data_IF_793160519172
#
_entry.id   IF_793160519172
#
_cell.length_a   1.000
_cell.length_b   1.000
_cell.length_c   1.000
_cell.angle_alpha   90.00
_cell.angle_beta   90.00
_cell.angle_gamma   90.00
#
_symmetry.space_group_name_H-M   'P 1'
#
loop_
_entity.id
_entity.type
_entity.pdbx_description
1 polymer ?
#
# COMPACT_ATOMS: atom_id res chain seq x y z
N UNK A 1 6.44 -0.23 15.72
CA UNK A 1 7.18 -0.26 14.68
C UNK A 1 7.63 0.90 13.79
N UNK A 2 9.09 0.94 13.95
CA UNK A 2 9.49 2.40 13.10
C UNK A 2 10.07 1.92 11.48
N UNK A 3 10.05 2.75 10.57
CA UNK A 3 10.62 2.40 9.80
C UNK A 3 11.74 3.45 9.26
N UNK A 4 12.76 2.05 9.19
CA UNK A 4 13.76 3.71 8.60
C UNK A 4 14.54 3.50 7.41
N UNK A 5 15.45 4.49 6.80
CA UNK A 5 16.07 4.44 5.45
C UNK A 5 16.70 5.24 5.08
N UNK A 6 17.46 5.28 3.95
CA UNK A 6 17.68 6.64 3.52
C UNK A 6 17.06 7.28 1.99
N UNK A 7 17.06 8.40 1.83
CA UNK A 7 16.49 8.47 0.14
C UNK A 7 17.68 9.12 -0.23
N UNK A 8 17.76 8.68 -1.18
CA UNK A 8 19.48 8.94 -2.37
C UNK A 8 19.22 9.65 -3.70
N UNK A 9 19.48 11.00 -3.44
CA UNK A 9 19.15 11.57 -4.64
C UNK A 9 20.58 11.86 -5.47
N UNK A 10 20.70 11.75 -6.82
CA UNK A 10 21.88 11.76 -7.79
C UNK A 10 21.67 12.86 -8.68
N UNK A 11 22.58 13.77 -8.94
CA UNK A 11 22.28 14.58 -9.68
C UNK A 11 23.79 14.83 -10.57
N UNK A 12 24.10 15.40 -11.82
CA UNK A 12 25.46 15.46 -12.29
C UNK A 12 25.21 17.10 -12.38
N UNK A 13 24.19 17.94 -12.18
CA UNK A 13 24.28 18.98 -11.95
C UNK A 13 23.45 19.80 -10.36
N UNK A 14 23.91 21.08 -9.80
CA UNK A 14 22.96 21.90 -9.05
C UNK A 14 21.43 21.15 -9.33
N UNK A 15 20.27 20.99 -8.73
CA UNK A 15 19.33 20.62 -8.54
C UNK A 15 18.73 21.89 -7.87
N UNK A 16 17.28 22.57 -8.41
CA UNK A 16 16.82 23.24 -7.46
C UNK A 16 15.50 22.63 -7.54
N UNK A 17 14.46 22.37 -6.54
CA UNK A 17 13.61 21.90 -5.93
C UNK A 17 12.60 23.18 -5.29
N UNK A 18 11.21 22.45 -4.95
CA UNK A 18 10.38 23.10 -4.23
C UNK A 18 10.18 22.31 -3.47
N UNK A 19 11.02 21.53 -2.91
CA UNK A 19 10.83 20.78 -1.43
C UNK A 19 11.15 18.99 -1.61
N UNK A 20 10.90 18.28 -1.16
CA UNK A 20 11.16 16.84 -1.00
C UNK A 20 10.25 16.43 -0.05
N UNK A 21 9.87 15.37 -0.17
CA UNK A 21 8.55 14.42 1.04
C UNK A 21 8.61 13.40 0.55
N UNK A 22 8.55 12.79 1.67
CA UNK A 22 8.43 11.04 1.96
C UNK A 22 7.02 10.71 2.31
N UNK A 23 6.14 9.90 1.71
CA UNK A 23 4.84 9.52 2.10
C UNK A 23 4.59 8.14 1.93
N UNK A 24 4.38 7.39 3.43
CA UNK A 24 3.83 6.36 3.71
C UNK A 24 2.40 5.94 3.40
N UNK A 25 2.49 5.07 2.77
CA UNK A 25 0.82 4.68 2.22
C UNK A 25 0.36 3.17 2.30
N UNK A 26 -0.31 2.87 3.19
CA UNK A 26 -1.15 1.63 3.30
C UNK A 26 -2.23 1.48 3.36
N UNK A 27 -3.03 0.70 1.77
CA UNK A 27 -4.11 0.40 1.44
C UNK A 27 -4.60 -1.03 1.77
N UNK A 28 -5.66 -1.30 1.84
CA UNK A 28 -6.91 -2.43 1.12
C UNK A 28 -7.94 -1.91 0.48
N UNK A 29 -7.35 -3.05 -1.07
CA UNK A 29 -7.89 -2.42 -2.16
C UNK A 29 -9.48 -4.20 -2.32
N UNK A 30 -10.47 -3.83 -3.07
CA UNK A 30 -10.86 -5.27 -3.20
C UNK A 30 -9.90 -5.12 -4.89
N UNK A 31 -10.05 -5.74 -5.96
CA UNK A 31 -9.73 -5.85 -7.06
C UNK A 31 -10.35 -6.57 -8.02
N UNK A 32 -10.76 -5.86 -9.24
CA UNK A 32 -11.52 -7.21 -10.67
C UNK A 32 -10.40 -8.03 -10.92
N UNK A 33 -10.73 -9.21 -11.03
CA UNK A 33 -10.02 -9.98 -12.02
C UNK A 33 -10.38 -9.87 -13.54
N UNK A 34 -9.52 -10.07 -14.46
CA UNK A 34 -10.27 -10.12 -16.03
C UNK A 34 -11.04 -10.60 -16.49
N UNK A 35 -11.49 -11.99 -15.63
CA UNK A 35 -11.92 -13.38 -16.28
C UNK A 35 -13.25 -13.15 -15.53
N UNK A 36 -14.15 -12.51 -14.64
CA UNK A 36 -14.93 -12.48 -14.30
C UNK A 36 -15.82 -10.91 -14.48
N UNK A 37 -15.51 -9.97 -15.65
CA UNK A 37 -16.21 -8.75 -15.84
C UNK A 37 -18.05 -9.05 -16.08
N UNK A 38 -18.59 -8.00 -15.61
CA UNK A 38 -20.11 -7.90 -16.04
C UNK A 38 -20.94 -8.09 -14.96
N UNK A 39 -20.80 -8.77 -13.58
CA UNK A 39 -21.32 -9.04 -12.30
C UNK A 39 -21.26 -8.59 -11.33
N UNK A 40 -19.86 -8.03 -11.24
CA UNK A 40 -19.09 -7.20 -9.65
C UNK A 40 -18.52 -5.96 -10.57
N UNK A 41 -19.37 -5.08 -11.53
CA UNK A 41 -18.24 -3.93 -11.67
C UNK A 41 -19.03 -2.89 -11.22
N UNK A 42 -20.26 -3.14 -10.76
CA UNK A 42 -21.21 -1.74 -10.31
C UNK A 42 -20.90 -1.73 -8.72
N UNK A 43 -20.50 -2.83 -7.91
CA UNK A 43 -20.63 -2.72 -7.40
C UNK A 43 -18.78 -2.24 -6.64
N UNK A 44 -18.20 -2.55 -7.52
CA UNK A 44 -16.39 -2.69 -7.55
C UNK A 44 -16.36 -0.93 -7.49
N UNK A 45 -17.03 -0.62 -8.68
CA UNK A 45 -16.47 0.69 -8.63
C UNK A 45 -17.06 1.80 -7.63
N UNK A 46 -17.87 1.64 -6.62
CA UNK A 46 -18.32 2.15 -5.34
C UNK A 46 -17.44 1.89 -3.77
N UNK A 47 -16.75 1.02 -3.89
CA UNK A 47 -15.92 0.35 -2.91
C UNK A 47 -14.72 1.21 -3.05
N UNK A 48 -14.77 2.25 -2.01
CA UNK A 48 -13.31 3.28 -1.82
C UNK A 48 -12.23 2.23 -1.50
N UNK A 49 -10.64 2.56 -1.77
CA UNK A 49 -10.19 1.49 -0.95
C UNK A 49 -9.76 1.89 0.70
N UNK A 50 -9.53 0.99 1.53
CA UNK A 50 -9.83 1.39 2.78
C UNK A 50 -7.79 1.68 2.92
N UNK A 51 -7.66 2.78 3.33
CA UNK A 51 -6.65 3.58 3.68
C UNK A 51 -6.13 3.22 5.14
N UNK A 52 -5.38 2.23 5.37
CA UNK A 52 -4.76 1.71 7.08
C UNK A 52 -3.62 2.73 7.26
N UNK A 53 -2.75 3.22 6.49
CA UNK A 53 -1.80 4.19 6.85
C UNK A 53 -1.72 5.03 5.80
N UNK A 54 -1.26 6.72 6.48
CA UNK A 54 -1.49 7.70 5.24
C UNK A 54 -0.85 8.99 6.05
N UNK A 55 0.29 8.81 5.40
CA UNK A 55 1.37 10.07 6.58
C UNK A 55 2.61 10.79 5.47
N UNK A 56 2.67 11.89 5.84
CA UNK A 56 3.64 12.75 5.12
C UNK A 56 4.57 12.99 6.01
N UNK A 57 6.12 12.88 5.43
CA UNK A 57 6.95 13.94 6.14
C UNK A 57 7.63 14.67 5.04
N UNK A 58 7.64 15.91 5.51
CA UNK A 58 8.45 16.76 4.87
C UNK A 58 9.88 16.70 5.48
N UNK A 59 11.23 16.31 4.31
CA UNK A 59 12.32 15.72 4.19
C UNK A 59 13.12 16.75 3.94
N UNK A 60 12.97 17.56 2.84
CA UNK A 60 13.91 19.12 2.68
C UNK A 60 12.67 19.87 2.45
N UNK A 61 13.04 20.94 3.00
CA UNK A 61 12.62 22.31 2.28
C UNK A 61 12.62 22.73 0.62
N UNK A 62 11.92 23.80 0.25
CA UNK A 62 12.08 24.62 -0.97
C UNK A 62 14.13 25.10 -1.21
N UNK A 63 14.32 24.40 -2.16
CA UNK A 63 15.92 24.86 -2.24
C UNK A 63 16.97 24.22 -3.33
N UNK A 64 18.12 24.18 -3.15
CA UNK A 64 19.25 23.77 -4.17
C UNK A 64 20.07 22.42 -2.89
N UNK A 65 20.07 21.87 -4.29
CA UNK A 65 20.50 20.21 -4.08
C UNK A 65 21.65 20.72 -4.92
N UNK A 66 22.89 20.06 -4.15
CA UNK A 66 24.44 20.25 -4.88
C UNK A 66 24.23 18.91 -6.16
N UNK A 67 25.40 18.89 -6.96
CA UNK A 67 25.58 18.04 -7.75
C UNK A 67 26.29 16.99 -6.90
N UNK A 68 26.16 15.78 -7.41
CA UNK A 68 26.55 14.17 -6.95
C UNK A 68 25.60 13.64 -6.36
N UNK A 69 25.84 13.45 -5.07
CA UNK A 69 25.07 12.06 -3.81
C UNK A 69 24.73 12.83 -3.11
N UNK A 70 23.37 13.28 -2.99
CA UNK A 70 23.06 13.66 -1.41
C UNK A 70 22.11 12.47 -0.64
N UNK A 71 22.36 12.18 0.64
CA UNK A 71 21.74 11.30 1.08
C UNK A 71 20.75 12.29 2.37
N UNK A 72 19.77 11.26 2.24
CA UNK A 72 18.63 11.89 3.37
C UNK A 72 18.19 10.98 4.45
N UNK A 73 18.78 10.55 5.85
CA UNK A 73 18.22 9.67 6.39
C UNK A 73 16.67 10.07 6.82
N UNK A 74 16.03 8.96 7.23
CA UNK A 74 14.60 9.15 7.87
C UNK A 74 14.04 8.01 8.93
N UNK A 75 13.16 8.31 9.50
CA UNK A 75 12.33 7.72 10.38
C UNK A 75 10.89 7.93 10.29
N UNK A 76 10.29 6.85 9.99
CA UNK A 76 8.89 6.87 9.74
C UNK A 76 7.72 5.87 10.49
N UNK A 77 7.50 6.79 11.76
CA UNK A 77 6.70 6.13 12.58
C UNK A 77 5.53 5.35 11.97
N UNK A 78 5.48 3.73 12.05
CA UNK A 78 3.93 2.97 11.48
C UNK A 78 3.10 3.38 12.43
N UNK A 79 2.45 4.62 12.50
CA UNK A 79 1.13 4.68 12.88
C UNK A 79 -0.17 4.66 11.84
N UNK A 80 -1.25 3.37 12.48
CA UNK A 80 -2.08 3.05 11.37
C UNK A 80 -3.56 4.51 11.88
N UNK A 81 -4.33 4.19 11.02
CA UNK A 81 -5.36 5.44 10.91
C UNK A 81 -6.63 5.34 11.67
N UNK A 82 -6.64 5.83 13.08
CA UNK A 82 -7.83 5.78 13.91
C UNK A 82 -7.82 4.33 14.49
N UNK A 83 -8.70 3.18 14.33
CA UNK A 83 -8.72 1.97 15.06
C UNK A 83 -8.13 0.98 14.20
N UNK A 84 -7.52 1.10 13.49
CA UNK A 84 -6.91 0.37 12.11
C UNK A 84 -6.18 -0.81 12.64
N UNK A 85 -5.64 -1.77 12.28
CA UNK A 85 -4.37 -2.72 12.56
C UNK A 85 -3.54 -2.89 10.89
N UNK A 86 -2.24 -3.38 11.19
CA UNK A 86 -1.66 -3.40 10.13
C UNK A 86 -2.59 -4.97 9.50
N UNK A 87 -2.42 -5.27 8.52
CA UNK A 87 -2.47 -6.54 7.83
C UNK A 87 -1.22 -6.52 7.24
N UNK A 88 -0.81 -8.35 6.92
CA UNK A 88 -0.27 -8.69 5.87
C UNK A 88 -0.14 -8.09 4.40
N UNK A 89 0.90 -7.83 3.95
CA UNK A 89 0.82 -7.62 2.74
C UNK A 89 -0.21 -8.92 2.18
N UNK A 90 -0.37 -8.58 0.87
CA UNK A 90 -1.55 -9.52 -0.14
C UNK A 90 -1.46 -9.36 -1.41
N UNK A 91 -0.98 -9.86 -2.39
CA UNK A 91 -1.28 -9.58 -3.64
C UNK A 91 -2.21 -10.93 -4.34
N UNK A 92 -3.61 -10.74 -3.58
CA UNK A 92 -4.76 -11.71 -4.40
C UNK A 92 -5.30 -11.03 -5.05
N UNK A 93 -6.28 -12.17 -6.11
CA UNK A 93 -7.28 -12.16 -7.65
C UNK A 93 -8.43 -10.69 -7.31
N UNK A 94 -9.14 -10.64 -5.81
CA UNK A 94 -9.77 -10.25 -5.52
C UNK A 94 -9.70 -8.64 -4.35
N UNK A 95 -8.58 -9.27 -3.89
CA UNK A 95 -8.10 -8.44 -2.80
C UNK A 95 -6.86 -7.91 -2.42
N UNK A 96 -6.48 -6.22 -2.63
CA UNK A 96 -5.11 -6.10 -2.44
C UNK A 96 -4.53 -5.39 -1.08
N UNK A 97 -3.53 -5.81 -0.09
CA UNK A 97 -2.94 -5.05 0.28
C UNK A 97 -1.96 -4.87 0.40
N UNK A 98 -1.67 -3.61 0.24
CA UNK A 98 0.06 -3.04 -0.45
C UNK A 98 0.26 -2.30 0.92
N UNK A 99 1.64 -1.73 0.82
CA UNK A 99 2.13 -0.51 1.55
C UNK A 99 3.55 -0.12 1.16
N UNK A 100 3.83 1.28 0.89
CA UNK A 100 4.64 1.91 -0.31
C UNK A 100 4.99 3.01 0.55
N UNK A 101 6.09 3.18 0.39
CA UNK A 101 7.03 4.77 0.66
C UNK A 101 7.05 5.43 -0.88
N UNK A 102 6.51 6.47 -0.85
CA UNK A 102 6.39 7.18 -2.33
C UNK A 102 7.61 8.26 -1.29
N UNK A 103 8.43 9.05 -3.12
CA UNK A 103 8.89 9.84 -2.14
C UNK A 103 9.20 10.84 -3.32
N UNK A 104 8.94 11.64 -3.19
CA UNK A 104 8.42 13.37 -4.10
C UNK A 104 9.64 14.03 -4.51
N UNK A 105 10.07 14.45 -5.24
CA UNK A 105 10.66 15.89 -5.61
C UNK A 105 9.38 16.96 -6.29
N UNK A 106 9.10 17.83 -5.94
CA UNK A 106 8.69 19.11 -6.68
C UNK A 106 10.17 19.47 -7.39
N UNK A 107 9.88 20.22 -8.40
CA UNK A 107 11.03 20.87 -9.70
C UNK A 107 10.49 22.53 -10.03
N UNK A 108 11.06 23.10 -10.31
CA UNK A 108 10.40 24.27 -10.95
C UNK A 108 9.82 23.99 -12.26
N UNK A 109 8.65 25.07 -12.19
CA UNK A 109 7.73 25.09 -13.30
C UNK A 109 7.98 24.66 -14.50
N UNK A 110 9.11 24.35 -14.89
CA UNK A 110 9.30 23.84 -16.65
C UNK A 110 10.14 22.66 -16.41
N UNK A 111 10.42 22.21 -15.23
CA UNK A 111 10.72 20.54 -14.79
C UNK A 111 9.70 19.90 -14.19
N UNK A 112 9.86 18.36 -14.85
CA UNK A 112 9.11 17.46 -14.79
C UNK A 112 9.54 17.11 -13.28
N UNK A 113 8.26 17.03 -11.97
CA UNK A 113 8.97 16.64 -10.57
C UNK A 113 9.40 15.19 -10.66
N UNK A 114 10.09 15.11 -9.92
CA UNK A 114 10.32 13.56 -9.86
C UNK A 114 9.60 12.70 -8.22
N UNK A 115 9.19 11.12 -9.13
CA UNK A 115 8.90 10.26 -7.88
C UNK A 115 9.78 9.25 -8.27
N UNK A 116 9.47 8.47 -7.18
CA UNK A 116 9.81 6.91 -6.73
C UNK A 116 9.28 6.49 -5.25
N UNK A 117 8.61 5.49 -6.14
CA UNK A 117 8.08 4.67 -4.78
C UNK A 117 8.71 3.10 -5.23
N UNK A 118 8.71 2.57 -3.46
CA UNK A 118 8.72 0.82 -3.36
C UNK A 118 8.23 0.31 -2.60
N UNK A 119 7.78 -0.84 -2.71
CA UNK A 119 7.26 -1.09 -1.61
C UNK A 119 7.90 -1.89 -0.62
N UNK A 120 7.13 -1.80 1.21
CA UNK A 120 7.31 -2.70 1.64
C UNK A 120 6.52 -3.76 2.36
N UNK A 121 7.33 -4.58 2.82
CA UNK A 121 6.38 -6.04 3.09
C UNK A 121 6.14 -5.99 4.66
N UNK A 122 4.89 -6.64 5.15
CA UNK A 122 4.34 -6.59 6.35
C UNK A 122 3.88 -7.56 6.36
N UNK A 123 4.35 -8.58 7.40
CA UNK A 123 4.52 -10.08 7.53
C UNK A 123 4.02 -10.61 9.15
N UNK A 124 2.81 -11.10 9.43
CA UNK A 124 1.80 -11.13 10.22
C UNK A 124 3.12 -12.60 11.06
N UNK A 125 3.53 -12.34 12.39
CA UNK A 125 3.91 -13.35 12.94
C UNK A 125 2.68 -15.06 12.89
N UNK A 126 3.04 -16.03 13.10
CA UNK A 126 2.21 -17.24 13.06
C UNK A 126 1.45 -16.42 13.77
N UNK A 127 -0.02 -16.58 13.35
CA UNK A 127 -1.01 -16.68 14.91
C UNK A 127 -0.80 -18.04 15.21
N UNK A 128 -0.60 -17.46 16.90
CA UNK A 128 -0.30 -18.94 17.49
C UNK A 128 -1.80 -19.25 18.19
N UNK A 129 -2.71 -19.07 17.72
CA UNK A 129 -3.76 -20.00 17.92
C UNK A 129 -4.12 -20.73 17.29
N UNK A 130 -4.35 -22.14 17.59
CA UNK A 130 -4.86 -23.54 17.80
C UNK A 130 -6.08 -22.74 16.68
N UNK A 131 -6.51 -22.88 15.01
CA UNK A 131 -7.95 -23.01 15.23
C UNK A 131 -8.05 -23.78 15.44
N UNK A 132 -9.46 -23.69 15.95
CA UNK A 132 -10.21 -24.84 16.37
C UNK A 132 -10.82 -25.09 15.79
N UNK A 133 -11.17 -26.17 14.58
CA UNK A 133 -12.01 -26.15 14.15
C UNK A 133 -13.16 -26.89 14.84
N UNK A 134 -14.03 -25.36 14.40
CA UNK A 134 -15.51 -26.46 15.02
C UNK A 134 -15.90 -26.55 13.79
N UNK A 135 -16.25 -27.90 13.71
CA UNK A 135 -16.85 -28.56 13.51
C UNK A 135 -18.44 -28.57 12.64
N UNK A 136 -18.54 -28.26 11.55
CA UNK A 136 -20.11 -27.65 11.32
C UNK A 136 -21.06 -28.49 11.15
N UNK A 137 -21.87 -29.37 11.65
CA UNK A 137 -22.99 -29.97 11.70
C UNK A 137 -23.43 -29.00 10.13
N UNK A 138 -23.26 -30.27 9.11
CA UNK A 138 -23.91 -30.02 7.84
C UNK A 138 -24.73 -31.63 7.27
N UNK A 139 -26.07 -31.75 6.61
CA UNK A 139 -26.47 -33.02 6.54
C UNK A 139 -26.81 -32.40 4.50
N UNK A 140 -25.99 -33.43 4.19
CA UNK A 140 -26.50 -33.21 2.61
C UNK A 140 -28.00 -34.24 2.22
N UNK A 141 -28.50 -33.45 1.65
CA UNK A 141 -29.97 -34.35 1.25
C UNK A 141 -30.11 -33.43 -0.25
N UNK A 142 -31.01 -34.81 -1.28
CA UNK A 142 -31.01 -34.01 -2.22
C UNK A 142 -31.49 -33.13 -2.24
N UNK A 143 -32.32 -32.39 -2.02
CA UNK A 143 -32.82 -30.81 -1.87
C UNK A 143 -31.83 -30.01 -1.89
N UNK A 144 -30.71 -30.10 -1.12
CA UNK A 144 -29.72 -29.55 -0.93
C UNK A 144 -28.33 -29.13 -2.14
N UNK A 145 -28.28 -30.25 -3.03
CA UNK A 145 -27.77 -30.26 -4.45
C UNK A 145 -28.40 -29.35 -5.55
N UNK A 146 -27.32 -28.58 -5.48
CA UNK A 146 -27.87 -27.43 -6.44
C UNK A 146 -27.58 -28.01 -7.76
N UNK A 147 -26.34 -28.99 -8.28
CA UNK A 147 -26.36 -29.42 -9.62
C UNK A 147 -26.85 -30.52 -10.02
N UNK A 148 -27.72 -30.95 -9.13
CA UNK A 148 -29.21 -32.55 -9.72
C UNK A 148 -30.28 -32.02 -9.99
N UNK A 149 -30.70 -30.60 -10.18
CA UNK A 149 -31.62 -30.15 -10.81
C UNK A 149 -31.48 -30.33 -12.55
N UNK A 150 -32.35 -31.63 -12.98
CA UNK A 150 -32.99 -31.98 -14.15
C UNK A 150 -34.27 -30.62 -14.58
#
# INVERSE_FOLDING_TARGET
EVLSGVVVITSKDTVQHQGVSLTMEGSVNLQLSAKSVGVFEAFYNSVKPIQIINSTIEMVKPGKLPSGKTEIPFEFPLHMKGNKVLYETYHGVFVNIQYTLRCDMRRSLLAKDLTKTCEFIVHSLSQKGKLMPSPVDFTITPETLQNVKE
#
